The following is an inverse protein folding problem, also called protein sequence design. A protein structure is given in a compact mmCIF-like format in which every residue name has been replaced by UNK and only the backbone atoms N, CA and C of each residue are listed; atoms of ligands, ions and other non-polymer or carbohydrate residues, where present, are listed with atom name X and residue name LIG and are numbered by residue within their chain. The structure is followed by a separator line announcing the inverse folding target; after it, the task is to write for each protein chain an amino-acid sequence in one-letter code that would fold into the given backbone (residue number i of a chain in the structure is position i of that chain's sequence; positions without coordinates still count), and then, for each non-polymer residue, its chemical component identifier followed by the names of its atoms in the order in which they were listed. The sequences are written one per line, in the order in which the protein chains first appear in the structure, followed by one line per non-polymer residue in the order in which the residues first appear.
data_IF_658096113444
#
_entry.id   IF_658096113444
#
_cell.length_a   1.000
_cell.length_b   1.000
_cell.length_c   1.000
_cell.angle_alpha   90.00
_cell.angle_beta   90.00
_cell.angle_gamma   90.00
#
_symmetry.space_group_name_H-M   'P 1'
#
loop_
_entity.id
_entity.type
_entity.pdbx_description
1 polymer ?
#
# COMPACT_ATOMS: atom_id res chain seq x y z
N UNK A 1 2.45 0.75 -5.98
CA UNK A 1 3.20 -0.51 -7.04
C UNK A 1 4.83 -0.29 -6.95
N UNK A 2 5.42 0.82 -7.23
CA UNK A 2 6.61 1.20 -7.15
C UNK A 2 7.71 -0.01 -5.86
N UNK A 3 6.76 0.72 -4.90
CA UNK A 3 7.41 0.40 -3.14
C UNK A 3 7.70 -1.30 -3.22
N UNK A 4 6.21 -1.79 -3.75
CA UNK A 4 5.99 -3.25 -3.53
C UNK A 4 6.91 -3.97 -4.64
N UNK A 5 7.00 -3.47 -6.16
CA UNK A 5 7.58 -3.71 -6.59
C UNK A 5 9.16 -4.19 -6.35
N UNK A 6 9.90 -3.57 -5.09
CA UNK A 6 10.88 -4.11 -4.87
C UNK A 6 11.38 -4.90 -3.85
N UNK A 7 10.12 -5.82 -3.44
CA UNK A 7 9.96 -6.58 -2.80
C UNK A 7 9.63 -8.20 -3.59
N UNK A 8 8.26 -7.44 -4.29
CA UNK A 8 7.71 -8.57 -5.40
C UNK A 8 7.75 -8.13 -6.08
N UNK A 9 7.88 -9.52 -7.69
CA UNK A 9 8.27 -9.45 -8.78
C UNK A 9 6.82 -8.81 -8.97
N UNK A 10 7.02 -7.61 -9.96
CA UNK A 10 6.21 -6.82 -10.25
C UNK A 10 4.75 -7.62 -11.25
N UNK A 11 5.02 -8.55 -12.21
CA UNK A 11 4.17 -9.53 -12.90
C UNK A 11 3.23 -9.97 -11.81
N UNK A 12 3.41 -9.89 -10.69
CA UNK A 12 2.66 -10.76 -9.74
C UNK A 12 1.45 -10.05 -9.03
N UNK A 13 2.26 -8.67 -9.34
CA UNK A 13 0.97 -7.53 -8.37
C UNK A 13 0.17 -6.60 -9.21
N UNK A 14 -1.00 -6.99 -9.20
CA UNK A 14 -2.16 -6.31 -9.54
C UNK A 14 -3.51 -5.37 -8.66
N UNK A 15 -3.26 -4.30 -9.78
CA UNK A 15 -4.27 -3.45 -9.04
C UNK A 15 -5.93 -3.51 -9.43
N UNK A 16 -6.30 -3.84 -8.47
CA UNK A 16 -7.91 -3.69 -8.38
C UNK A 16 -8.70 -2.79 -7.93
N UNK A 17 -9.25 -1.83 -8.89
CA UNK A 17 -9.95 -0.46 -8.88
C UNK A 17 -11.15 -0.77 -8.05
N UNK A 18 -11.42 0.24 -6.90
CA UNK A 18 -10.59 1.67 -7.38
C UNK A 18 -9.02 1.70 -6.09
N UNK A 19 -8.59 1.31 -5.48
CA UNK A 19 -7.63 0.50 -4.54
C UNK A 19 -7.27 -0.08 -4.18
N UNK A 20 -7.15 -1.01 -4.53
CA UNK A 20 -6.60 -2.70 -3.97
C UNK A 20 -5.51 -2.87 -4.69
N UNK A 21 -4.29 -3.75 -3.75
CA UNK A 21 -3.27 -4.04 -4.75
C UNK A 21 -3.64 -5.51 -4.38
N UNK A 22 -3.41 -6.53 -5.37
CA UNK A 22 -3.72 -8.11 -5.13
C UNK A 22 -2.09 -8.73 -5.66
N UNK A 23 -1.81 -9.72 -4.74
CA UNK A 23 -1.05 -10.90 -5.25
C UNK A 23 -1.95 -12.37 -5.64
N UNK A 24 -2.13 -12.70 -6.70
CA UNK A 24 -2.64 -14.24 -6.88
C UNK A 24 -3.91 -13.95 -5.95
N UNK A 25 -4.80 -12.89 -6.74
CA UNK A 25 -6.01 -12.46 -6.16
C UNK A 25 -6.23 -12.39 -4.88
N UNK A 26 -5.21 -12.16 -4.00
CA UNK A 26 -5.20 -12.16 -2.55
C UNK A 26 -4.89 -10.80 -2.38
N UNK A 27 -5.19 -10.13 -1.16
CA UNK A 27 -5.22 -8.71 -1.04
C UNK A 27 -4.13 -8.41 -0.10
N UNK A 28 -2.93 -7.41 -0.53
CA UNK A 28 -1.85 -7.08 -0.06
C UNK A 28 -1.89 -5.90 0.36
N UNK A 29 -2.74 -5.01 -0.06
CA UNK A 29 -2.82 -3.50 0.56
C UNK A 29 -4.07 -2.28 0.09
N UNK A 30 -4.52 -1.89 0.81
CA UNK A 30 -5.63 -0.95 0.00
C UNK A 30 -4.96 0.61 0.69
N UNK A 31 -5.99 1.48 -0.22
CA UNK A 31 -5.60 2.99 -0.50
C UNK A 31 -6.68 3.48 -0.29
N UNK A 32 -6.65 4.36 0.67
CA UNK A 32 -7.89 5.17 1.11
C UNK A 32 -7.53 6.31 1.03
N UNK A 33 -8.39 7.74 0.37
CA UNK A 33 -8.54 8.55 -0.08
C UNK A 33 -9.49 9.63 0.26
N UNK A 34 -9.54 10.59 1.26
CA UNK A 34 -10.45 11.51 1.93
C UNK A 34 -9.88 13.19 1.99
N UNK A 35 -11.02 13.99 1.06
CA UNK A 35 -10.57 14.75 1.56
C UNK A 35 -11.93 15.95 2.26
N UNK A 36 -11.25 17.32 2.40
CA UNK A 36 -12.47 17.66 3.41
C UNK A 36 -12.31 19.54 3.22
N UNK A 37 -12.66 20.14 3.58
CA UNK A 37 -12.65 21.62 3.33
C UNK A 37 -12.71 22.36 4.60
N UNK A 38 -11.38 23.53 4.79
CA UNK A 38 -11.32 23.91 5.92
C UNK A 38 -10.57 24.87 5.67
N UNK A 39 -11.34 26.42 6.09
CA UNK A 39 -10.87 28.05 6.34
C UNK A 39 -10.21 28.24 4.29
N UNK A 40 -11.07 27.48 3.50
CA UNK A 40 -11.16 27.97 2.65
C UNK A 40 -10.12 27.22 1.61
N UNK A 41 -9.48 26.46 2.55
CA UNK A 41 -8.41 25.27 1.79
C UNK A 41 -8.95 24.13 1.99
N UNK A 42 -8.35 23.35 0.61
CA UNK A 42 -9.10 21.98 0.87
C UNK A 42 -7.73 20.65 1.54
N UNK A 43 -7.99 19.61 2.14
CA UNK A 43 -7.23 19.28 2.47
C UNK A 43 -7.34 17.80 2.49
N UNK A 44 -6.29 16.85 1.65
CA UNK A 44 -6.25 15.56 1.54
C UNK A 44 -5.76 15.05 2.51
N UNK A 45 -6.51 13.32 2.45
CA UNK A 45 -5.66 12.93 3.83
C UNK A 45 -5.78 11.29 2.82
N UNK A 46 -3.81 10.65 2.87
CA UNK A 46 -4.29 9.60 2.21
C UNK A 46 -4.08 8.60 2.92
N UNK A 47 -4.54 7.44 2.95
CA UNK A 47 -4.40 6.53 4.18
C UNK A 47 -3.41 5.56 3.12
N UNK A 48 -2.83 4.63 3.51
CA UNK A 48 -2.16 3.67 3.49
C UNK A 48 -2.27 2.00 3.69
N UNK A 49 -2.63 1.14 3.82
CA UNK A 49 -2.60 0.02 4.28
C UNK A 49 -1.58 -0.75 3.79
N UNK A 50 -0.75 -1.55 4.32
CA UNK A 50 -0.02 -2.74 3.87
C UNK A 50 0.26 -3.50 4.65
N UNK A 51 0.20 -4.90 4.05
CA UNK A 51 0.14 -5.91 5.40
C UNK A 51 1.84 -6.60 4.93
N UNK A 52 2.90 -5.80 6.05
CA UNK A 52 4.35 -6.21 6.31
C UNK A 52 4.06 -7.65 6.48
N UNK A 53 3.75 -8.05 7.66
CA UNK A 53 4.00 -9.56 7.83
C UNK A 53 2.64 -10.30 8.60
N UNK A 54 1.53 -9.54 8.98
CA UNK A 54 0.78 -10.23 9.53
C UNK A 54 -0.79 -9.90 8.21
N UNK A 55 -1.92 -10.15 8.21
CA UNK A 55 -2.85 -9.85 7.08
C UNK A 55 -4.28 -10.53 8.09
N UNK A 56 -5.31 -9.86 7.80
CA UNK A 56 -6.48 -10.12 8.44
C UNK A 56 -7.06 -11.07 7.73
N UNK A 57 -7.65 -11.83 8.55
CA UNK A 57 -8.56 -12.57 8.16
C UNK A 57 -9.86 -12.22 7.90
N UNK A 58 -10.57 -12.20 6.35
CA UNK A 58 -11.64 -11.99 6.14
C UNK A 58 -12.42 -12.38 5.13
N UNK A 59 -13.74 -12.36 5.80
CA UNK A 59 -14.81 -13.54 4.92
C UNK A 59 -15.05 -13.28 3.63
N UNK A 60 -15.11 -11.55 3.18
CA UNK A 60 -15.15 -11.54 2.10
C UNK A 60 -14.20 -11.53 0.97
N UNK A 61 -13.02 -11.51 1.56
CA UNK A 61 -11.84 -11.84 0.40
C UNK A 61 -10.81 -11.99 0.92
N UNK A 62 -9.82 -13.01 0.46
CA UNK A 62 -8.64 -13.00 0.96
C UNK A 62 -7.30 -12.72 1.21
N UNK A 63 -6.94 -12.43 1.68
CA UNK A 63 -5.24 -11.38 2.03
C UNK A 63 -4.32 -12.01 1.94
N UNK A 64 -3.07 -11.56 1.98
CA UNK A 64 -2.08 -12.11 2.24
C UNK A 64 -0.85 -11.12 2.96
N UNK A 65 0.12 -11.16 3.16
CA UNK A 65 1.59 -10.15 3.54
C UNK A 65 2.75 -10.10 2.35
N UNK A 66 3.85 -9.15 2.97
CA UNK A 66 5.09 -9.37 2.70
C UNK A 66 5.77 -10.52 3.02
N UNK A 67 4.96 -10.82 4.13
CA UNK A 67 5.63 -11.72 4.53
C UNK A 67 5.64 -13.59 4.31
N UNK A 68 4.63 -12.99 4.12
CA UNK A 68 3.94 -14.45 3.40
C UNK A 68 3.80 -14.68 2.08
N UNK A 69 4.59 -14.01 1.52
CA UNK A 69 5.10 -13.54 -0.03
C UNK A 69 6.15 -14.27 -0.10
N UNK A 70 7.31 -13.56 0.25
CA UNK A 70 8.63 -13.61 0.02
C UNK A 70 9.49 -14.02 1.28
N UNK A 71 8.56 -14.82 2.12
CA UNK A 71 9.42 -15.41 4.14
C UNK A 71 10.36 -14.27 4.52
N UNK A 72 10.78 -13.12 4.56
CA UNK A 72 11.55 -12.33 5.11
C UNK A 72 10.31 -11.14 5.62
N UNK A 73 10.38 -10.98 6.88
CA UNK A 73 9.87 -9.95 7.64
C UNK A 73 10.96 -8.90 7.43
N UNK A 74 9.85 -7.43 7.01
CA UNK A 74 10.54 -6.08 6.49
C UNK A 74 10.10 -5.23 7.63
N UNK A 75 11.29 -4.91 8.00
CA UNK A 75 11.19 -3.56 9.22
C UNK A 75 10.17 -2.79 9.11
N UNK A 76 9.28 -1.94 10.14
CA UNK A 76 8.61 -1.23 9.63
C UNK A 76 8.82 0.39 9.14
N UNK A 77 10.34 0.67 10.28
CA UNK A 77 10.67 1.88 9.97
C UNK A 77 11.52 1.91 8.29
N UNK A 78 12.08 1.18 8.17
CA UNK A 78 12.64 0.83 7.01
C UNK A 78 11.38 1.30 6.25
N UNK A 79 10.85 0.00 6.22
CA UNK A 79 9.48 0.49 4.94
C UNK A 79 8.95 1.50 5.13
N UNK A 80 8.61 2.00 5.69
CA UNK A 80 8.13 3.75 6.45
C UNK A 80 8.85 4.47 5.68
N UNK A 81 9.99 4.18 5.68
CA UNK A 81 11.34 5.53 4.89
C UNK A 81 11.04 5.28 3.69
N UNK A 82 10.97 4.34 3.18
CA UNK A 82 10.94 3.72 1.94
C UNK A 82 9.69 4.55 1.24
N UNK A 83 8.49 4.41 1.89
CA UNK A 83 7.28 5.05 1.58
C UNK A 83 7.24 6.62 1.33
N UNK A 84 7.57 6.93 2.31
CA UNK A 84 7.86 8.55 2.59
C UNK A 84 8.47 9.08 1.11
N UNK A 85 10.18 8.34 1.12
CA UNK A 85 10.49 9.09 -0.36
C UNK A 85 9.91 8.68 -1.27
N UNK A 86 9.60 8.08 -1.19
CA UNK A 86 8.31 7.38 -2.83
C UNK A 86 7.46 8.92 -3.10
N UNK A 87 6.46 9.11 -1.82
CA UNK A 87 5.26 10.16 -1.41
C UNK A 87 6.20 11.50 -2.02
N UNK A 88 6.99 11.72 -1.71
CA UNK A 88 7.94 12.71 -1.74
C UNK A 88 8.26 13.14 -3.12
N UNK A 89 9.12 12.39 -4.22
CA UNK A 89 9.12 12.10 -5.41
C UNK A 89 7.57 12.91 -6.31
N UNK A 90 5.85 12.01 -5.66
CA UNK A 90 5.08 11.97 -6.26
C UNK A 90 4.62 13.50 -6.03
N UNK A 91 4.66 14.16 -4.94
CA UNK A 91 4.34 15.88 -4.50
C UNK A 91 5.03 16.62 -4.95
N UNK A 92 6.54 16.22 -5.34
CA UNK A 92 6.92 16.99 -5.83
C UNK A 92 6.74 17.52 -7.51
N UNK A 93 5.75 16.82 -8.12
CA UNK A 93 5.50 17.10 -9.52
C UNK A 93 3.80 18.13 -8.91
N UNK A 94 3.37 18.31 -8.04
CA UNK A 94 2.19 19.20 -7.81
C UNK A 94 2.88 20.24 -7.28
#
# INVERSE_FOLDING_TARGET
MNVLSKYIMKNKLVIKYPNDILIKQKKISGILVESFKFKKKIYVILGIGINLIKNPSLKTYKTTSIYKEIGKKIDFFDFSEIIYKEMKVIFKCF
#
